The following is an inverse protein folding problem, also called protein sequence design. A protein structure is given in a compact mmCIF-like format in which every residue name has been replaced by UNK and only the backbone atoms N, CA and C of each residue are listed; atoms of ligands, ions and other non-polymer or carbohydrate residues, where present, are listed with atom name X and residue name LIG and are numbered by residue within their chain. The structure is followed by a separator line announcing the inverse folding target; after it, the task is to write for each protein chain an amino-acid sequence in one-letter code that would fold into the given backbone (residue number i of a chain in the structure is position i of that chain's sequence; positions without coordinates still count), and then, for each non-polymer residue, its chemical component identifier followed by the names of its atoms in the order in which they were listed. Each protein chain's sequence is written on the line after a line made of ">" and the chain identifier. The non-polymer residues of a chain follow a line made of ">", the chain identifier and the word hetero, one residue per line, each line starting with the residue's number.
data_IF_221714476022
#
_entry.id   IF_221714476022
#
_cell.length_a   1.000
_cell.length_b   1.000
_cell.length_c   1.000
_cell.angle_alpha   90.00
_cell.angle_beta   90.00
_cell.angle_gamma   90.00
#
_symmetry.space_group_name_H-M   'P 1'
#
loop_
_entity.id
_entity.type
_entity.pdbx_description
1 polymer ?
#
# COMPACT_ATOMS: atom_id res chain seq x y z
N UNK A 1 22.23 -1.22 -0.34
CA UNK A 1 20.92 -0.78 -0.24
C UNK A 1 20.35 -2.79 -0.55
N UNK A 2 19.66 -3.22 0.70
CA UNK A 2 19.83 -4.38 0.51
C UNK A 2 17.87 -4.38 0.55
N UNK A 3 17.48 -4.84 -0.96
CA UNK A 3 16.19 -5.22 -1.67
C UNK A 3 15.19 -5.89 -1.09
N UNK A 4 15.82 -7.13 -0.50
CA UNK A 4 15.47 -8.38 -0.03
C UNK A 4 13.77 -7.79 0.93
N UNK A 5 14.44 -6.38 1.54
CA UNK A 5 13.80 -5.69 2.95
C UNK A 5 12.02 -5.04 2.30
N UNK A 6 12.44 -4.80 0.68
CA UNK A 6 11.54 -4.10 -0.22
C UNK A 6 10.12 -4.84 -0.77
N UNK A 7 9.70 -5.74 0.70
CA UNK A 7 8.29 -6.34 0.69
C UNK A 7 7.70 -6.21 1.65
N UNK A 8 5.91 -6.00 1.27
CA UNK A 8 5.14 -6.62 2.08
C UNK A 8 5.85 -7.70 3.15
N UNK A 9 5.89 -7.77 4.65
CA UNK A 9 5.20 -8.92 5.33
C UNK A 9 4.05 -9.41 5.17
N UNK A 10 3.90 -10.57 5.51
CA UNK A 10 3.23 -11.65 4.98
C UNK A 10 1.54 -11.66 5.87
N UNK A 11 2.48 -11.07 7.17
CA UNK A 11 1.13 -11.01 8.10
C UNK A 11 0.03 -9.66 8.04
N UNK A 12 0.73 -8.27 6.85
CA UNK A 12 -0.19 -7.34 6.78
C UNK A 12 -1.48 -7.82 6.29
N UNK A 13 -2.68 -6.92 6.77
CA UNK A 13 -3.90 -7.15 6.05
C UNK A 13 -4.50 -6.04 5.46
N UNK A 14 -3.97 -5.13 6.17
CA UNK A 14 -4.70 -3.51 6.29
C UNK A 14 -3.10 -2.40 6.13
N UNK A 15 -3.23 -2.15 5.06
CA UNK A 15 -2.30 -0.42 4.99
C UNK A 15 -3.10 0.98 4.86
N UNK A 16 -2.79 1.83 6.14
CA UNK A 16 -3.14 3.24 5.33
C UNK A 16 -2.32 4.03 5.01
N UNK A 17 -2.53 4.21 4.31
CA UNK A 17 -1.67 5.11 3.28
C UNK A 17 -2.12 7.10 3.55
N UNK A 18 -1.05 7.91 4.23
CA UNK A 18 -1.29 9.33 4.23
C UNK A 18 -0.80 9.58 3.01
N UNK A 19 -1.60 10.67 2.88
CA UNK A 19 -2.08 11.85 1.60
C UNK A 19 -2.50 11.39 0.08
N UNK A 20 -3.23 10.59 0.44
CA UNK A 20 -3.90 9.45 -0.26
C UNK A 20 -4.16 10.37 -1.46
N UNK A 21 -4.79 11.86 -1.61
CA UNK A 21 -5.55 12.36 -2.66
C UNK A 21 -4.00 12.88 -3.66
N UNK A 22 -3.35 12.24 -3.52
CA UNK A 22 -2.12 12.47 -4.44
C UNK A 22 -2.46 11.62 -6.04
N UNK A 23 -2.39 11.90 -6.76
CA UNK A 23 -2.26 11.08 -7.96
C UNK A 23 -1.70 9.32 -7.97
N UNK A 24 -0.49 9.42 -7.80
CA UNK A 24 0.35 8.47 -7.34
C UNK A 24 -0.11 7.87 -6.26
N UNK A 25 -0.14 8.24 -5.31
CA UNK A 25 -0.74 7.78 -4.19
C UNK A 25 -2.05 6.50 -4.40
N UNK A 26 -3.08 7.40 -4.54
CA UNK A 26 -4.60 6.95 -5.11
C UNK A 26 -4.37 5.96 -6.12
N UNK A 27 -3.23 5.73 -7.06
CA UNK A 27 -2.77 4.86 -7.97
C UNK A 27 -2.51 3.70 -7.51
N UNK A 28 -1.08 3.98 -6.12
CA UNK A 28 -0.65 2.81 -5.47
C UNK A 28 -1.89 2.00 -4.49
N UNK A 29 -2.87 3.29 -3.89
CA UNK A 29 -4.43 2.83 -2.72
C UNK A 29 -4.98 1.47 -4.01
N UNK A 30 -5.30 1.93 -5.36
CA UNK A 30 -5.78 1.03 -5.99
C UNK A 30 -5.22 -0.32 -6.38
N UNK A 31 -3.82 -0.46 -6.70
CA UNK A 31 -2.99 -1.24 -7.09
C UNK A 31 -2.90 -2.59 -5.76
N UNK A 32 -2.81 -1.63 -4.55
CA UNK A 32 -3.01 -2.46 -2.83
C UNK A 32 -4.41 -2.99 -2.66
N UNK A 33 -5.42 -2.16 -3.37
CA UNK A 33 -6.54 -3.06 -2.98
C UNK A 33 -6.46 -4.53 -4.35
N UNK A 34 -6.71 -4.14 -5.56
CA UNK A 34 -5.99 -5.47 -6.08
C UNK A 34 -5.55 -6.64 -5.49
N UNK A 35 -4.29 -6.22 -5.00
CA UNK A 35 -3.49 -7.10 -4.74
C UNK A 35 -4.09 -7.82 -3.35
N UNK A 36 -4.98 -7.48 -2.77
CA UNK A 36 -6.43 -8.56 -2.23
C UNK A 36 -6.20 -7.85 -0.49
N UNK A 37 -5.46 -6.94 -0.29
CA UNK A 37 -5.11 -5.63 0.84
C UNK A 37 -6.32 -5.30 1.63
N UNK A 38 -6.75 -5.06 2.46
CA UNK A 38 -7.79 -3.23 3.40
C UNK A 38 -7.32 -2.44 3.21
N UNK A 39 -7.33 -1.33 2.30
CA UNK A 39 -6.44 0.07 1.90
C UNK A 39 -7.30 1.27 2.32
N UNK A 40 -6.74 2.14 3.60
CA UNK A 40 -7.79 2.93 3.94
C UNK A 40 -6.52 4.18 4.07
N UNK A 41 -7.23 5.69 3.97
CA UNK A 41 -6.27 6.81 3.86
C UNK A 41 -7.02 7.84 4.36
N UNK A 42 -5.66 8.64 4.26
CA UNK A 42 -6.14 10.32 4.67
C UNK A 42 -5.18 11.28 4.20
#
# INVERSE_FOLDING_TARGET
>A
MNLAQNRVPEKVKTIHLIAICGAGMGALAGMLKEAGFKVTGS
#
